data_IF_490263603399
#
_entry.id   IF_490263603399
#
_cell.length_a   1.000
_cell.length_b   1.000
_cell.length_c   1.000
_cell.angle_alpha   90.00
_cell.angle_beta   90.00
_cell.angle_gamma   90.00
#
_symmetry.space_group_name_H-M   'P 1'
#
loop_
_entity.id
_entity.type
_entity.pdbx_description
1 polymer ?
#
# COMPACT_ATOMS: atom_id res chain seq x y z
N UNK A 1 -9.84 -7.16 21.99
CA UNK A 1 -8.18 -6.54 21.86
C UNK A 1 -8.04 -5.23 21.18
N UNK A 2 -8.80 -4.60 20.61
CA UNK A 2 -8.49 -3.26 19.80
C UNK A 2 -9.22 -2.36 21.24
N UNK A 3 -9.87 -2.94 22.07
CA UNK A 3 -10.08 -1.44 23.34
C UNK A 3 -9.25 -1.61 24.13
N UNK A 4 -8.35 -2.58 24.66
CA UNK A 4 -7.18 -3.19 25.57
C UNK A 4 -5.72 -2.32 24.70
N UNK A 5 -5.52 -2.27 23.78
CA UNK A 5 -4.87 -1.30 23.07
C UNK A 5 -4.79 0.19 22.84
N UNK A 6 -6.25 0.36 22.62
CA UNK A 6 -6.35 1.86 23.15
C UNK A 6 -6.11 2.22 24.57
N UNK A 7 -6.70 1.75 25.67
CA UNK A 7 -6.63 1.53 26.74
C UNK A 7 -5.29 1.84 26.97
N UNK A 8 -4.22 1.10 26.07
CA UNK A 8 -2.68 0.85 26.35
C UNK A 8 -1.89 1.87 25.90
N UNK A 9 -2.70 2.91 25.24
CA UNK A 9 -2.36 3.69 23.94
C UNK A 9 -1.38 4.79 24.43
N UNK A 10 -1.40 5.32 25.86
CA UNK A 10 0.14 5.86 25.93
C UNK A 10 1.08 4.64 25.83
N UNK A 11 1.33 3.64 26.30
CA UNK A 11 2.21 2.57 26.71
C UNK A 11 3.29 2.54 24.99
N UNK A 12 2.59 2.73 24.13
CA UNK A 12 2.99 2.04 22.53
C UNK A 12 2.85 3.16 21.48
N UNK A 13 1.99 4.18 22.02
CA UNK A 13 1.88 5.12 20.96
C UNK A 13 3.55 6.18 20.10
N UNK A 14 3.93 6.47 20.70
CA UNK A 14 5.25 6.72 20.02
C UNK A 14 6.64 6.01 19.78
N UNK A 15 7.00 5.08 20.36
CA UNK A 15 8.10 3.61 20.09
C UNK A 15 7.41 2.11 19.74
N UNK A 16 6.02 1.73 19.99
CA UNK A 16 5.80 0.77 20.51
C UNK A 16 6.39 0.42 22.21
N UNK A 17 5.90 -0.89 21.96
CA UNK A 17 6.21 -1.75 23.72
C UNK A 17 5.96 -3.03 23.17
N UNK A 18 6.99 -3.55 23.70
CA UNK A 18 7.55 -5.38 23.49
C UNK A 18 7.46 -6.19 24.82
N UNK A 19 6.34 -5.31 25.50
CA UNK A 19 5.49 -5.90 26.80
C UNK A 19 3.86 -5.41 26.82
N UNK A 20 2.73 -6.32 26.38
CA UNK A 20 1.66 -5.95 26.26
C UNK A 20 0.76 -7.30 27.04
N UNK A 21 1.49 -8.29 28.37
CA UNK A 21 1.09 -9.23 28.72
C UNK A 21 0.14 -9.02 29.59
N UNK A 22 0.20 -7.74 30.06
CA UNK A 22 -0.37 -6.88 31.94
C UNK A 22 -1.82 -6.19 31.40
N UNK A 23 -2.24 -6.61 29.77
CA UNK A 23 -3.26 -5.75 28.99
C UNK A 23 -4.72 -6.17 29.38
N UNK A 24 -4.39 -8.15 29.93
CA UNK A 24 -5.34 -9.11 30.08
C UNK A 24 -4.94 -9.23 31.68
N UNK A 25 -6.17 -9.71 32.72
CA UNK A 25 -5.81 -10.01 34.22
C UNK A 25 -5.68 -11.32 34.15
N UNK A 26 -6.01 -12.20 33.13
CA UNK A 26 -5.33 -13.47 32.63
C UNK A 26 -4.56 -13.87 31.33
N UNK A 27 -2.95 -13.64 31.97
CA UNK A 27 -2.28 -13.08 31.08
C UNK A 27 -2.83 -14.47 29.88
N UNK A 28 -1.83 -14.65 28.34
CA UNK A 28 -2.21 -15.52 27.61
C UNK A 28 -1.27 -16.84 27.94
N UNK A 29 -2.05 -18.04 28.15
CA UNK A 29 -1.36 -19.14 28.53
C UNK A 29 -0.33 -19.73 27.89
N UNK A 30 0.00 -19.07 26.44
CA UNK A 30 0.61 -19.88 25.54
C UNK A 30 1.71 -18.68 24.77
N UNK A 31 1.68 -17.37 25.72
CA UNK A 31 3.18 -16.62 25.30
C UNK A 31 3.85 -16.07 26.81
N UNK A 32 4.46 -15.83 26.82
CA UNK A 32 5.78 -15.54 28.14
C UNK A 32 4.89 -13.81 28.24
N UNK A 33 5.30 -13.19 27.09
CA UNK A 33 5.23 -11.37 27.06
C UNK A 33 4.31 -10.73 26.40
N UNK A 34 3.61 -12.01 25.59
CA UNK A 34 2.56 -10.85 24.01
C UNK A 34 1.05 -11.21 24.63
N UNK A 35 -0.19 -10.41 23.74
CA UNK A 35 -1.25 -10.92 23.87
C UNK A 35 -1.93 -10.77 22.35
N UNK A 36 -2.50 -12.06 21.88
CA UNK A 36 -2.97 -11.74 20.29
C UNK A 36 -3.34 -11.05 20.10
N UNK A 37 -3.03 -10.27 19.56
CA UNK A 37 -2.98 -9.08 18.54
C UNK A 37 -3.73 -9.13 17.14
N UNK A 38 -4.97 -9.12 17.20
CA UNK A 38 -5.48 -9.92 15.76
C UNK A 38 -5.98 -9.17 14.37
N UNK A 39 -4.86 -7.38 14.80
CA UNK A 39 -5.45 -6.55 14.07
C UNK A 39 -4.47 -6.01 13.31
N UNK A 40 -3.98 -5.86 12.13
CA UNK A 40 -2.69 -5.76 11.99
C UNK A 40 -2.42 -4.28 11.88
N UNK A 41 -2.78 -3.40 12.03
CA UNK A 41 -3.05 -2.62 11.84
C UNK A 41 -2.36 -2.24 13.28
N UNK A 42 -3.06 -2.82 14.74
CA UNK A 42 -2.52 -2.62 15.71
C UNK A 42 -1.19 -3.06 15.97
N UNK A 43 -1.06 -4.46 15.08
CA UNK A 43 0.00 -4.65 15.46
C UNK A 43 1.25 -4.09 15.31
N UNK A 44 1.41 -3.31 13.88
CA UNK A 44 2.32 -2.23 13.60
C UNK A 44 2.27 -1.25 14.23
N UNK A 45 1.30 -0.52 15.49
CA UNK A 45 1.14 0.00 16.35
C UNK A 45 1.80 0.30 17.54
N UNK A 46 1.78 -1.50 18.08
CA UNK A 46 2.52 -1.77 19.14
C UNK A 46 3.82 -2.36 19.02
N UNK A 47 4.15 -2.78 17.92
CA UNK A 47 5.48 -2.69 17.42
C UNK A 47 6.42 -1.64 17.23
N UNK A 48 5.93 -0.35 16.60
CA UNK A 48 6.60 0.64 16.65
C UNK A 48 5.66 2.30 16.75
N UNK A 49 5.12 2.14 17.13
CA UNK A 49 4.24 3.28 17.51
C UNK A 49 3.29 3.58 16.20
N UNK A 50 2.51 4.54 16.38
CA UNK A 50 1.32 5.34 15.40
C UNK A 50 2.41 5.73 14.33
N UNK A 51 3.55 6.33 14.11
CA UNK A 51 4.50 6.45 13.37
C UNK A 51 4.73 4.96 12.36
N UNK A 52 4.62 4.04 12.73
CA UNK A 52 4.82 2.68 11.81
C UNK A 52 3.57 2.37 11.18
N UNK A 53 3.01 2.56 12.49
CA UNK A 53 0.53 2.37 11.72
C UNK A 53 0.49 3.57 10.69
N UNK A 54 0.88 4.53 10.95
CA UNK A 54 0.55 5.65 9.36
C UNK A 54 1.41 5.36 8.55
N UNK A 55 2.67 5.08 8.62
CA UNK A 55 3.49 4.68 6.96
C UNK A 55 2.51 3.58 6.51
N UNK A 56 2.93 2.08 7.43
CA UNK A 56 1.89 1.17 6.64
C UNK A 56 0.66 1.58 5.78
N UNK A 57 -0.21 2.58 6.73
CA UNK A 57 -1.48 2.93 5.55
C UNK A 57 -1.00 3.60 4.80
N UNK A 58 0.23 4.44 4.84
CA UNK A 58 0.07 5.48 3.57
C UNK A 58 0.85 4.83 2.51
N UNK A 59 1.37 3.35 2.89
CA UNK A 59 1.99 2.70 1.93
C UNK A 59 0.80 2.04 1.06
N UNK A 60 0.02 1.90 1.63
CA UNK A 60 -1.60 1.52 1.25
C UNK A 60 -2.30 2.23 0.52
N UNK A 61 -2.31 3.14 1.02
CA UNK A 61 -2.92 4.53 0.30
C UNK A 61 -2.53 4.93 -1.01
N UNK A 62 -1.09 4.90 -0.94
CA UNK A 62 -0.07 4.93 -2.31
C UNK A 62 -0.55 4.20 -3.16
N UNK A 63 -0.50 2.55 -2.60
CA UNK A 63 -0.98 1.42 -3.77
C UNK A 63 -2.30 1.83 -4.07
N UNK A 64 -3.42 2.64 -3.70
CA UNK A 64 -4.49 2.19 -4.18
C UNK A 64 -4.87 3.75 -5.17
N UNK A 65 -3.71 4.56 -4.72
CA UNK A 65 -3.58 5.78 -5.47
C UNK A 65 -2.88 5.15 -7.07
N UNK A 66 -1.75 4.45 -7.41
CA UNK A 66 -1.37 3.75 -8.12
C UNK A 66 -2.38 3.46 -8.95
N UNK A 67 -2.78 2.11 -8.57
CA UNK A 67 -4.30 1.56 -9.20
C UNK A 67 -4.85 2.66 -10.25
N UNK A 68 -5.40 3.85 -8.96
CA UNK A 68 -6.57 4.57 -9.35
C UNK A 68 -5.75 5.50 -10.64
N UNK A 69 -4.93 6.07 -11.00
CA UNK A 69 -4.43 6.44 -11.73
C UNK A 69 -4.22 5.35 -13.21
N UNK A 70 -3.30 4.46 -12.82
CA UNK A 70 -3.66 3.28 -14.21
C UNK A 70 -5.02 2.62 -14.55
N UNK A 71 -5.66 3.26 -13.61
CA UNK A 71 -7.16 2.45 -14.73
C UNK A 71 -7.63 4.03 -15.04
N UNK A 72 -7.20 5.31 -15.01
CA UNK A 72 -7.63 6.55 -15.57
C UNK A 72 -6.61 6.57 -16.93
N UNK A 73 -5.40 6.70 -16.80
CA UNK A 73 -4.42 6.74 -17.62
C UNK A 73 -4.69 5.81 -18.93
N UNK A 74 -4.69 4.37 -18.47
CA UNK A 74 -5.48 3.18 -19.00
C UNK A 74 -6.81 3.03 -19.70
N UNK A 75 -6.92 4.25 -20.36
CA UNK A 75 -8.23 4.78 -20.80
C UNK A 75 -8.22 3.67 -22.10
N UNK A 76 -7.11 4.31 -22.80
CA UNK A 76 -6.46 4.21 -24.28
C UNK A 76 -5.88 2.50 -24.14
N UNK A 77 -5.76 1.88 -22.88
CA UNK A 77 -5.31 0.40 -23.51
C UNK A 77 -5.75 -0.39 -23.30
N UNK A 78 -5.61 -1.69 -23.50
CA UNK A 78 -5.83 -2.97 -23.95
C UNK A 78 -7.22 -3.22 -22.82
N UNK A 79 -8.22 -3.60 -23.27
CA UNK A 79 -9.04 -4.15 -22.07
C UNK A 79 -8.79 -5.67 -20.95
N UNK A 80 -7.83 -6.14 -21.80
CA UNK A 80 -7.11 -6.78 -20.58
C UNK A 80 -6.22 -6.83 -19.84
N UNK A 81 -5.48 -5.59 -20.23
CA UNK A 81 -4.50 -4.77 -19.24
C UNK A 81 -5.54 -4.10 -17.92
N UNK A 82 -6.92 -3.15 -18.11
CA UNK A 82 -7.61 -2.69 -17.83
C UNK A 82 -8.19 -3.82 -16.40
N UNK A 83 -8.39 -5.23 -16.73
CA UNK A 83 -8.99 -5.83 -16.04
C UNK A 83 -7.94 -6.07 -15.17
N UNK A 84 -6.56 -6.80 -15.42
CA UNK A 84 -5.57 -6.63 -14.34
C UNK A 84 -5.33 -5.46 -13.51
N UNK A 85 -5.40 -4.64 -13.84
CA UNK A 85 -4.61 -3.62 -12.88
C UNK A 85 -6.34 -3.25 -12.13
N UNK A 86 -7.62 -3.12 -12.50
CA UNK A 86 -8.63 -3.85 -11.52
C UNK A 86 -8.54 -4.67 -10.71
N UNK A 87 -7.92 -5.91 -11.13
CA UNK A 87 -7.78 -7.41 -9.69
C UNK A 87 -6.75 -7.03 -9.09
N UNK A 88 -5.90 -6.71 -9.58
CA UNK A 88 -4.93 -6.07 -8.47
C UNK A 88 -5.38 -5.04 -7.39
N UNK A 89 -5.96 -4.38 -7.92
CA UNK A 89 -6.95 -3.46 -6.85
C UNK A 89 -7.96 -3.96 -6.10
N UNK A 90 -8.78 -5.03 -6.75
CA UNK A 90 -9.49 -5.65 -5.90
C UNK A 90 -8.76 -6.76 -4.58
N UNK A 91 -7.60 -7.04 -5.27
CA UNK A 91 -6.94 -7.76 -4.27
C UNK A 91 -6.00 -7.12 -3.02
N UNK A 92 -5.77 -5.58 -3.21
CA UNK A 92 -5.21 -4.70 -2.66
C UNK A 92 -6.48 -4.32 -1.62
N UNK A 93 -7.55 -4.29 -1.92
CA UNK A 93 -8.57 -3.99 -1.24
C UNK A 93 -8.92 -5.28 -0.53
N UNK A 94 -8.59 -6.51 -0.40
CA UNK A 94 -8.99 -8.22 0.11
C UNK A 94 -8.00 -8.05 1.45
N UNK A 95 -6.70 -7.46 0.63
CA UNK A 95 -5.66 -7.58 1.95
C UNK A 95 -5.97 -6.49 2.93
N UNK A 96 -6.37 -5.35 2.39
CA UNK A 96 -6.19 -4.04 3.54
C UNK A 96 -7.37 -4.16 4.47
N UNK A 97 -8.89 -4.64 4.12
CA UNK A 97 -9.76 -5.50 4.86
C UNK A 97 -9.58 -6.87 5.43
N UNK A 98 -8.22 -7.40 5.03
CA UNK A 98 -7.81 -8.44 6.08
C UNK A 98 -7.34 -8.38 7.41
N UNK A 99 -6.31 -7.13 7.14
CA UNK A 99 -5.77 -6.99 7.99
C UNK A 99 -6.14 -6.14 9.03
N UNK A 100 -7.72 -5.56 9.32
CA UNK A 100 -8.95 -5.10 9.99
C UNK A 100 -9.17 -6.62 10.83
N UNK A 101 -9.12 -7.97 10.84
CA UNK A 101 -9.85 -8.81 11.42
C UNK A 101 -8.45 -10.24 11.32
N UNK A 102 -7.55 -9.93 10.82
CA UNK A 102 -6.36 -10.93 10.96
C UNK A 102 -4.95 -10.13 10.82
N UNK A 103 -4.05 -10.77 12.08
CA UNK A 103 -2.85 -9.97 12.10
C UNK A 103 -1.69 -10.62 11.33
N UNK A 104 -1.44 -10.20 10.07
CA UNK A 104 -1.04 -10.77 8.53
C UNK A 104 0.75 -11.65 9.54
N UNK A 105 0.80 -12.59 9.87
CA UNK A 105 2.00 -13.55 9.97
C UNK A 105 2.66 -14.45 8.71
N UNK A 106 3.63 -14.25 9.29
CA UNK A 106 4.94 -15.06 8.12
C UNK A 106 4.58 -14.91 7.02
N UNK A 107 4.08 -15.65 5.91
CA UNK A 107 4.46 -15.55 4.25
C UNK A 107 3.17 -14.78 3.71
N UNK A 108 2.29 -14.92 4.76
CA UNK A 108 0.91 -13.67 4.64
C UNK A 108 1.42 -12.37 4.03
N UNK A 109 2.22 -11.68 4.92
CA UNK A 109 2.85 -10.80 4.27
C UNK A 109 3.40 -10.42 3.15
N UNK A 110 4.00 -11.46 2.53
CA UNK A 110 4.91 -11.19 1.31
C UNK A 110 4.22 -11.58 0.42
N UNK A 111 2.40 -12.04 -0.04
CA UNK A 111 1.82 -11.69 -0.83
C UNK A 111 1.37 -10.43 -0.58
N UNK A 112 0.74 -9.39 0.15
CA UNK A 112 0.68 -7.78 0.51
C UNK A 112 1.54 -7.36 -0.43
N UNK A 113 3.24 -7.34 -0.31
CA UNK A 113 4.18 -6.45 -0.70
C UNK A 113 4.33 -7.15 -1.91
N UNK A 114 4.32 -8.36 -2.12
CA UNK A 114 4.45 -8.51 -3.73
C UNK A 114 3.10 -7.97 -4.64
N UNK A 115 2.08 -8.08 -4.23
CA UNK A 115 0.65 -7.04 -4.95
C UNK A 115 0.96 -5.25 -5.15
N UNK A 116 2.04 -5.09 -3.84
CA UNK A 116 2.13 -4.08 -3.97
C UNK A 116 3.23 -3.56 -4.55
N UNK A 117 4.15 -4.15 -5.39
CA UNK A 117 5.43 -4.29 -5.63
C UNK A 117 4.72 -4.56 -7.47
N UNK A 118 3.80 -5.11 -7.65
CA UNK A 118 3.38 -5.51 -8.78
C UNK A 118 2.75 -4.01 -9.00
N UNK A 119 1.69 -3.73 -8.23
CA UNK A 119 1.12 -2.00 -8.86
C UNK A 119 1.91 -0.90 -9.12
N UNK A 120 3.03 -1.17 -7.96
CA UNK A 120 4.24 0.28 -8.37
C UNK A 120 4.80 -0.09 -9.33
N UNK A 121 5.16 -1.56 -10.12
CA UNK A 121 5.52 -1.84 -11.45
C UNK A 121 5.32 -1.70 -12.54
N UNK A 122 3.66 -1.96 -12.50
CA UNK A 122 2.87 -1.32 -13.34
C UNK A 122 2.85 0.37 -13.79
N UNK A 123 2.76 0.78 -12.60
CA UNK A 123 2.48 2.56 -12.29
C UNK A 123 3.55 3.23 -12.58
N UNK A 124 4.98 2.47 -12.87
CA UNK A 124 6.33 3.09 -13.34
C UNK A 124 6.12 3.07 -14.69
N UNK A 125 5.75 1.48 -15.63
CA UNK A 125 5.89 1.88 -16.81
C UNK A 125 4.63 2.87 -17.28
N UNK A 126 3.67 2.48 -16.75
CA UNK A 126 2.42 3.58 -17.39
C UNK A 126 2.88 5.10 -17.97
N UNK A 127 4.21 5.61 -16.17
CA UNK A 127 4.41 6.75 -16.15
C UNK A 127 5.65 7.14 -17.56
N UNK A 128 6.41 6.47 -17.46
CA UNK A 128 7.52 5.89 -18.63
C UNK A 128 6.70 5.97 -20.19
N UNK A 129 5.67 5.61 -19.87
CA UNK A 129 5.05 5.39 -21.56
C UNK A 129 4.68 6.44 -21.89
N UNK A 130 3.92 7.22 -21.13
CA UNK A 130 3.24 8.46 -21.16
C UNK A 130 4.60 9.80 -21.23
N UNK A 131 5.40 9.71 -20.70
CA UNK A 131 6.53 11.08 -20.96
C UNK A 131 7.09 10.83 -22.27
N UNK A 132 7.31 9.13 -23.00
CA UNK A 132 7.66 8.55 -23.78
C UNK A 132 7.21 9.52 -25.25
N UNK A 133 5.56 9.42 -25.42
CA UNK A 133 5.00 9.81 -25.95
C UNK A 133 4.34 11.57 -26.78
N UNK A 134 4.75 12.16 -25.25
CA UNK A 134 5.07 13.18 -25.21
C UNK A 134 6.17 13.81 -25.38
N UNK A 135 7.32 13.13 -25.45
CA UNK A 135 8.47 13.58 -26.12
C UNK A 135 8.46 13.63 -27.31
N UNK A 136 8.30 12.19 -27.90
CA UNK A 136 8.05 12.26 -29.74
C UNK A 136 7.06 13.18 -30.14
N UNK A 137 5.71 13.40 -29.34
CA UNK A 137 5.26 14.36 -30.10
C UNK A 137 5.59 15.83 -30.26
N UNK A 138 6.33 16.11 -29.27
CA UNK A 138 7.15 17.43 -29.09
C UNK A 138 8.26 17.42 -30.32
N UNK A 139 9.22 16.56 -31.02
CA UNK A 139 9.74 16.64 -31.62
C UNK A 139 9.14 16.87 -33.05
N UNK A 140 8.00 16.10 -33.54
CA UNK A 140 7.15 16.23 -34.35
C UNK A 140 7.29 17.43 -34.64
N UNK A 141 6.34 18.42 -33.63
CA UNK A 141 5.93 20.09 -33.57
C UNK A 141 7.20 21.02 -33.90
N UNK A 142 8.16 20.81 -33.29
CA UNK A 142 9.41 21.11 -33.78
C UNK A 142 10.28 21.20 -34.26
N UNK A 143 9.89 20.10 -35.49
CA UNK A 143 10.65 19.63 -36.88
C UNK A 143 9.71 20.51 -37.78
N UNK A 144 8.51 20.20 -37.51
CA UNK A 144 7.97 20.94 -38.36
C UNK A 144 7.48 22.46 -38.52
N UNK A 145 7.93 23.47 -37.64
CA UNK A 145 8.06 24.74 -37.41
C UNK A 145 9.17 25.07 -38.09
N UNK A 146 10.55 24.52 -37.99
CA UNK A 146 11.61 24.78 -38.50
C UNK A 146 11.27 24.63 -40.12
N UNK A 147 10.76 23.71 -40.47
CA UNK A 147 10.35 23.49 -42.07
C UNK A 147 9.63 24.61 -42.89
N UNK A 148 8.94 25.16 -41.93
CA UNK A 148 8.23 26.67 -42.03
C UNK A 148 8.38 27.46 -42.58
N UNK A 149 9.40 28.00 -41.76
CA UNK A 149 10.15 29.41 -41.46
C UNK A 149 11.30 29.66 -42.41
N UNK A 150 11.81 28.68 -43.18
CA UNK A 150 13.06 28.65 -44.38
C UNK A 150 12.63 28.92 -45.80
N UNK A 151 11.22 29.46 -45.89
CA UNK A 151 10.75 30.02 -47.38
C UNK A 151 10.41 31.85 -47.35
#
# INVERSE_FOLDING_TARGET
>A
MIDKALEHLPEWWFAGTDYTRHWLDYGAFWSADHIDITNHYLRMGVDGGLLLMFLFIAILAKGFSFVGQCLRQGAKLPPEFRFLVWSLGASLFAHAATCLSVSYFDQSVVFMYLTLAVVGSIWSGTVLQTKGEVAQENKIHTSSAVSSSGH
#
